data_IF_822728350518
#
_entry.id   IF_822728350518
#
_cell.length_a   1.000
_cell.length_b   1.000
_cell.length_c   1.000
_cell.angle_alpha   90.00
_cell.angle_beta   90.00
_cell.angle_gamma   90.00
#
_symmetry.space_group_name_H-M   'P 1'
#
loop_
_entity.id
_entity.type
_entity.pdbx_description
1 polymer ?
2 water ?
#
# COMPACT_ATOMS: atom_id res chain seq x y z
N UNK A 13 -3.77 4.39 -18.56
CA UNK A 13 -4.21 3.78 -19.85
C UNK A 13 -5.23 2.65 -19.62
N UNK A 14 -5.35 2.18 -18.38
CA UNK A 14 -6.31 1.11 -18.06
C UNK A 14 -7.74 1.60 -18.32
N UNK A 15 -8.49 0.87 -19.16
CA UNK A 15 -9.88 1.28 -19.45
C UNK A 15 -10.83 0.80 -18.37
N UNK A 16 -11.16 1.67 -17.42
CA UNK A 16 -12.04 1.30 -16.32
C UNK A 16 -13.44 0.98 -16.78
N UNK A 17 -13.85 1.68 -17.83
CA UNK A 17 -15.17 1.48 -18.40
C UNK A 17 -15.29 0.02 -18.87
N UNK A 18 -14.24 -0.53 -19.47
CA UNK A 18 -14.28 -1.92 -19.93
C UNK A 18 -13.87 -2.92 -18.83
N UNK A 19 -13.90 -2.45 -17.58
CA UNK A 19 -13.53 -3.26 -16.43
C UNK A 19 -12.22 -3.97 -16.72
N UNK A 20 -11.26 -3.16 -17.14
CA UNK A 20 -9.94 -3.66 -17.45
C UNK A 20 -9.23 -3.60 -16.09
N UNK A 21 -8.45 -4.64 -15.78
CA UNK A 21 -7.68 -4.73 -14.52
C UNK A 21 -6.83 -3.49 -14.33
N UNK A 22 -6.85 -2.92 -13.14
CA UNK A 22 -6.04 -1.72 -12.94
C UNK A 22 -5.37 -1.75 -11.57
N UNK A 23 -4.46 -0.83 -11.34
CA UNK A 23 -3.73 -0.81 -10.09
C UNK A 23 -3.74 0.57 -9.46
N UNK A 24 -3.51 0.62 -8.16
CA UNK A 24 -3.53 1.89 -7.49
C UNK A 24 -2.62 1.91 -6.27
N UNK A 25 -1.92 3.03 -6.10
CA UNK A 25 -1.02 3.21 -4.97
C UNK A 25 -1.74 4.05 -3.92
N UNK A 26 -1.86 3.50 -2.72
CA UNK A 26 -2.49 4.19 -1.62
C UNK A 26 -1.38 4.67 -0.72
N UNK A 27 -1.40 5.97 -0.38
CA UNK A 27 -0.38 6.53 0.51
C UNK A 27 -1.02 7.21 1.71
N UNK A 28 -0.40 7.04 2.87
CA UNK A 28 -0.87 7.64 4.10
C UNK A 28 0.23 8.55 4.58
N UNK A 29 0.11 9.84 4.26
CA UNK A 29 1.09 10.86 4.62
C UNK A 29 0.65 11.58 5.89
N UNK A 30 1.61 11.85 6.76
CA UNK A 30 1.32 12.56 8.00
C UNK A 30 1.70 14.02 7.85
N UNK A 31 0.72 14.84 7.51
CA UNK A 31 0.93 16.25 7.30
C UNK A 31 1.06 17.06 8.60
N UNK A 32 0.87 16.42 9.73
CA UNK A 32 1.00 17.10 11.00
C UNK A 32 2.40 16.98 11.57
N UNK A 33 3.14 18.09 11.65
CA UNK A 33 4.51 18.05 12.16
C UNK A 33 4.60 17.45 13.56
N UNK A 43 6.41 7.17 5.52
CA UNK A 43 5.02 6.95 5.92
C UNK A 43 4.54 5.58 5.43
N UNK A 44 3.24 5.44 5.20
CA UNK A 44 2.68 4.17 4.75
C UNK A 44 2.38 4.22 3.26
N UNK A 45 2.98 3.28 2.54
CA UNK A 45 2.83 3.17 1.09
C UNK A 45 2.38 1.78 0.74
N UNK A 46 1.27 1.69 0.03
CA UNK A 46 0.73 0.39 -0.35
C UNK A 46 0.33 0.35 -1.83
N UNK A 47 0.20 -0.85 -2.38
CA UNK A 47 -0.22 -1.02 -3.76
C UNK A 47 -1.29 -2.10 -3.83
N UNK A 48 -2.33 -1.83 -4.60
CA UNK A 48 -3.44 -2.77 -4.74
C UNK A 48 -3.71 -3.02 -6.22
N UNK A 49 -3.94 -4.28 -6.58
CA UNK A 49 -4.26 -4.62 -7.96
C UNK A 49 -5.68 -5.16 -8.02
N UNK A 50 -6.50 -4.54 -8.86
CA UNK A 50 -7.88 -4.93 -9.03
C UNK A 50 -7.96 -5.75 -10.31
N UNK A 51 -8.25 -7.05 -10.17
CA UNK A 51 -8.36 -7.94 -11.31
C UNK A 51 -9.67 -8.71 -11.27
N UNK A 52 -10.72 -8.14 -11.88
CA UNK A 52 -12.03 -8.80 -11.90
C UNK A 52 -12.03 -10.10 -12.69
N UNK A 53 -11.11 -10.24 -13.64
CA UNK A 53 -11.06 -11.45 -14.45
C UNK A 53 -10.73 -12.67 -13.58
N UNK A 54 -10.31 -12.44 -12.35
CA UNK A 54 -10.00 -13.55 -11.47
C UNK A 54 -10.63 -13.30 -10.12
N UNK A 55 -11.56 -12.36 -10.10
CA UNK A 55 -12.28 -11.99 -8.90
C UNK A 55 -11.37 -11.86 -7.69
N UNK A 56 -10.39 -10.96 -7.75
CA UNK A 56 -9.46 -10.80 -6.63
C UNK A 56 -8.67 -9.48 -6.67
N UNK A 57 -8.19 -9.06 -5.50
CA UNK A 57 -7.37 -7.85 -5.35
C UNK A 57 -6.20 -8.21 -4.47
N UNK A 58 -5.03 -7.72 -4.86
CA UNK A 58 -3.80 -8.02 -4.15
C UNK A 58 -3.18 -6.74 -3.58
N UNK A 59 -3.09 -6.70 -2.26
CA UNK A 59 -2.53 -5.57 -1.54
C UNK A 59 -1.04 -5.84 -1.42
N UNK A 60 -0.26 -4.77 -1.35
CA UNK A 60 1.18 -4.90 -1.27
C UNK A 60 1.74 -3.77 -0.43
N UNK A 61 2.23 -4.14 0.75
CA UNK A 61 2.83 -3.17 1.65
C UNK A 61 4.27 -2.96 1.19
N UNK A 62 4.71 -1.71 1.17
CA UNK A 62 6.10 -1.41 0.80
C UNK A 62 6.80 -0.84 2.03
N UNK A 63 7.81 -1.55 2.52
CA UNK A 63 8.59 -1.09 3.68
C UNK A 63 9.33 0.19 3.29
N UNK A 64 9.37 1.15 4.20
CA UNK A 64 10.04 2.42 3.96
C UNK A 64 11.56 2.30 3.87
N UNK A 65 12.11 1.24 4.43
CA UNK A 65 13.55 1.07 4.39
C UNK A 65 14.04 0.34 3.14
N UNK A 66 13.13 0.04 2.23
CA UNK A 66 13.57 -0.68 1.03
C UNK A 66 14.52 0.17 0.20
N UNK A 67 15.62 -0.43 -0.23
CA UNK A 67 16.60 0.28 -1.04
C UNK A 67 16.29 0.09 -2.51
N UNK A 68 16.14 1.18 -3.24
CA UNK A 68 15.85 1.13 -4.67
C UNK A 68 16.31 2.40 -5.40
N UNK A 69 16.05 2.46 -6.69
CA UNK A 69 16.43 3.64 -7.42
C UNK A 69 15.32 4.65 -7.18
N UNK A 70 15.70 5.88 -6.88
CA UNK A 70 14.74 6.94 -6.65
C UNK A 70 14.58 7.60 -8.01
N UNK A 71 13.65 7.10 -8.80
CA UNK A 71 13.44 7.62 -10.15
C UNK A 71 13.25 9.13 -10.17
N UNK A 72 14.11 9.82 -10.91
CA UNK A 72 14.02 11.25 -10.97
C UNK A 72 15.06 11.93 -10.09
N UNK A 73 15.55 11.26 -9.05
CA UNK A 73 16.57 11.86 -8.18
C UNK A 73 18.00 11.43 -8.56
N UNK A 74 18.09 10.46 -9.48
CA UNK A 74 19.38 9.95 -9.95
C UNK A 74 20.25 9.43 -8.81
N UNK A 75 19.60 8.79 -7.84
CA UNK A 75 20.30 8.22 -6.72
C UNK A 75 19.52 6.99 -6.30
N UNK A 76 20.09 6.25 -5.35
CA UNK A 76 19.47 5.06 -4.80
C UNK A 76 19.36 5.36 -3.33
N UNK A 77 18.14 5.39 -2.82
CA UNK A 77 17.88 5.68 -1.41
C UNK A 77 16.78 4.73 -0.94
N UNK A 78 16.35 4.88 0.30
CA UNK A 78 15.25 4.05 0.79
C UNK A 78 13.96 4.65 0.25
N UNK A 79 13.10 3.78 -0.28
CA UNK A 79 11.80 4.15 -0.85
C UNK A 79 11.06 5.27 -0.13
N UNK A 80 11.21 5.30 1.18
CA UNK A 80 10.57 6.30 1.99
C UNK A 80 10.82 7.73 1.49
N UNK A 81 12.08 8.03 1.17
CA UNK A 81 12.47 9.37 0.72
C UNK A 81 11.99 9.75 -0.66
N UNK A 82 11.30 8.85 -1.35
CA UNK A 82 10.81 9.16 -2.69
C UNK A 82 9.81 10.31 -2.63
N UNK A 83 8.75 10.11 -1.87
CA UNK A 83 7.73 11.13 -1.74
C UNK A 83 8.34 12.40 -1.14
N UNK A 84 9.17 12.25 -0.10
CA UNK A 84 9.80 13.38 0.57
C UNK A 84 10.69 14.29 -0.30
N UNK A 85 11.19 13.74 -1.40
CA UNK A 85 12.06 14.45 -2.34
C UNK A 85 11.33 15.03 -3.54
N UNK A 86 10.37 14.28 -4.08
CA UNK A 86 9.65 14.73 -5.26
C UNK A 86 8.13 14.57 -5.22
N UNK A 87 7.58 14.50 -4.02
CA UNK A 87 6.14 14.35 -3.87
C UNK A 87 5.55 13.15 -4.58
N UNK A 88 4.23 13.19 -4.75
CA UNK A 88 3.46 12.13 -5.39
C UNK A 88 4.05 11.55 -6.67
N UNK A 89 4.58 12.41 -7.52
CA UNK A 89 5.15 12.00 -8.78
C UNK A 89 6.35 11.08 -8.61
N UNK A 90 7.36 11.55 -7.86
CA UNK A 90 8.55 10.75 -7.66
C UNK A 90 8.23 9.42 -6.98
N UNK A 91 7.23 9.40 -6.10
CA UNK A 91 6.87 8.14 -5.42
C UNK A 91 6.23 7.17 -6.40
N UNK A 92 5.26 7.65 -7.17
CA UNK A 92 4.61 6.81 -8.15
C UNK A 92 5.64 6.21 -9.11
N UNK A 93 6.53 7.04 -9.65
CA UNK A 93 7.52 6.53 -10.58
C UNK A 93 8.45 5.48 -9.94
N UNK A 94 8.99 5.80 -8.77
CA UNK A 94 9.89 4.91 -8.02
C UNK A 94 9.25 3.56 -7.76
N UNK A 95 8.00 3.58 -7.33
CA UNK A 95 7.29 2.32 -7.10
C UNK A 95 7.06 1.60 -8.45
N UNK A 96 6.74 2.34 -9.52
CA UNK A 96 6.50 1.75 -10.86
C UNK A 96 7.72 1.01 -11.38
N UNK A 97 8.91 1.42 -10.94
CA UNK A 97 10.15 0.78 -11.35
C UNK A 97 10.45 -0.40 -10.43
N UNK A 98 10.12 -0.24 -9.15
CA UNK A 98 10.35 -1.28 -8.16
C UNK A 98 9.51 -2.53 -8.44
N UNK A 99 8.22 -2.34 -8.67
CA UNK A 99 7.32 -3.45 -8.92
C UNK A 99 7.22 -3.81 -10.40
N UNK A 100 7.91 -3.04 -11.23
CA UNK A 100 7.88 -3.25 -12.66
C UNK A 100 6.46 -3.36 -13.17
N UNK A 101 5.60 -2.46 -12.69
CA UNK A 101 4.21 -2.44 -13.12
C UNK A 101 3.74 -1.02 -13.30
N UNK A 102 2.64 -0.85 -14.02
CA UNK A 102 2.17 0.53 -14.17
C UNK A 102 1.24 0.86 -13.00
N UNK A 103 1.34 2.09 -12.50
CA UNK A 103 0.49 2.56 -11.42
C UNK A 103 -0.52 3.44 -12.10
N UNK A 104 -1.71 2.92 -12.35
CA UNK A 104 -2.76 3.68 -13.02
C UNK A 104 -3.33 4.83 -12.24
N UNK A 105 -3.49 4.61 -10.94
CA UNK A 105 -4.07 5.61 -10.08
C UNK A 105 -3.37 5.68 -8.73
N UNK A 106 -3.52 6.81 -8.05
CA UNK A 106 -2.93 6.96 -6.74
C UNK A 106 -3.92 7.70 -5.83
N UNK A 107 -3.67 7.62 -4.53
CA UNK A 107 -4.48 8.30 -3.53
C UNK A 107 -3.63 8.66 -2.32
N UNK A 108 -3.70 9.92 -1.91
CA UNK A 108 -2.98 10.43 -0.74
C UNK A 108 -4.02 10.78 0.30
N UNK A 109 -3.89 10.21 1.48
CA UNK A 109 -4.83 10.45 2.58
C UNK A 109 -4.07 10.91 3.81
N UNK A 110 -4.59 11.95 4.47
CA UNK A 110 -4.03 12.51 5.71
C UNK A 110 -4.51 11.65 6.86
N UNK A 111 -4.01 11.94 8.05
CA UNK A 111 -4.41 11.24 9.23
C UNK A 111 -5.80 11.74 9.65
N UNK A 112 -6.12 12.99 9.31
CA UNK A 112 -7.43 13.56 9.61
C UNK A 112 -8.46 12.96 8.65
N UNK A 113 -8.05 12.79 7.39
CA UNK A 113 -8.96 12.23 6.40
C UNK A 113 -9.18 10.75 6.63
N UNK A 114 -8.13 10.05 7.04
CA UNK A 114 -8.27 8.63 7.30
C UNK A 114 -9.15 8.43 8.51
N UNK A 115 -9.12 9.39 9.43
CA UNK A 115 -9.96 9.25 10.61
C UNK A 115 -11.42 9.51 10.24
N UNK A 116 -11.66 10.45 9.32
CA UNK A 116 -13.03 10.76 8.90
C UNK A 116 -13.60 9.69 7.96
N UNK A 117 -12.72 9.01 7.23
CA UNK A 117 -13.16 7.97 6.32
C UNK A 117 -13.67 6.77 7.11
N UNK A 118 -13.06 6.53 8.27
CA UNK A 118 -13.47 5.41 9.08
C UNK A 118 -14.82 5.73 9.72
N UNK A 119 -15.00 6.98 10.16
CA UNK A 119 -16.28 7.36 10.76
C UNK A 119 -17.39 7.54 9.74
N UNK A 120 -17.03 7.95 8.53
CA UNK A 120 -17.99 8.16 7.46
C UNK A 120 -18.58 6.83 6.98
N UNK A 121 -17.90 5.74 7.28
CA UNK A 121 -18.38 4.42 6.87
C UNK A 121 -19.01 3.68 8.05
N UNK A 122 -19.06 4.31 9.22
CA UNK A 122 -19.68 3.68 10.36
C UNK A 122 -18.75 2.79 11.16
N UNK A 123 -17.44 2.95 10.91
CA UNK A 123 -16.46 2.17 11.63
C UNK A 123 -16.16 0.83 10.98
N UNK A 124 -15.21 0.10 11.55
CA UNK A 124 -14.85 -1.20 11.00
C UNK A 124 -14.44 -2.16 12.10
N UNK A 125 -14.74 -3.44 11.89
CA UNK A 125 -14.38 -4.45 12.87
C UNK A 125 -13.11 -5.20 12.49
N UNK A 126 -12.21 -5.32 13.47
CA UNK A 126 -10.94 -6.02 13.28
C UNK A 126 -10.69 -6.93 14.48
N UNK A 127 -9.69 -7.79 14.36
CA UNK A 127 -9.33 -8.71 15.44
C UNK A 127 -7.96 -8.29 16.00
N UNK A 128 -7.97 -7.54 17.09
CA UNK A 128 -6.74 -7.08 17.72
C UNK A 128 -6.06 -8.24 18.44
N UNK A 129 -5.04 -8.83 17.81
CA UNK A 129 -4.31 -9.96 18.39
C UNK A 129 -3.23 -9.49 19.37
N UNK A 130 -3.13 -8.18 19.54
CA UNK A 130 -2.14 -7.60 20.45
C UNK A 130 -2.86 -7.07 21.69
N UNK A 131 -3.24 -5.79 21.67
CA UNK A 131 -3.93 -5.19 22.80
C UNK A 131 -3.21 -4.04 23.46
N UNK A 132 -2.55 -3.20 22.67
CA UNK A 132 -1.80 -2.05 23.18
C UNK A 132 -2.72 -1.02 23.83
N UNK A 133 -2.18 0.17 24.11
CA UNK A 133 -2.96 1.23 24.74
C UNK A 133 -2.28 2.58 24.58
N UNK A 134 -1.39 2.67 23.59
CA UNK A 134 -0.66 3.92 23.35
C UNK A 134 -1.03 4.53 22.00
N UNK A 137 -2.25 8.57 24.11
CA UNK A 137 -3.44 8.89 24.86
C UNK A 137 -4.70 8.20 24.36
N UNK A 138 -4.52 7.06 23.69
CA UNK A 138 -5.63 6.29 23.16
C UNK A 138 -5.44 4.79 23.42
N UNK A 139 -6.50 4.10 23.78
CA UNK A 139 -6.40 2.68 24.05
C UNK A 139 -7.28 1.87 23.12
N UNK A 140 -6.69 0.84 22.52
CA UNK A 140 -7.38 -0.05 21.60
C UNK A 140 -7.53 -1.41 22.30
N UNK A 141 -8.77 -1.83 22.60
CA UNK A 141 -9.01 -3.11 23.27
C UNK A 141 -8.52 -4.31 22.47
N UNK A 142 -8.44 -5.46 23.14
CA UNK A 142 -7.99 -6.69 22.50
C UNK A 142 -9.16 -7.56 22.05
N UNK A 143 -8.91 -8.46 21.11
CA UNK A 143 -9.97 -9.33 20.62
C UNK A 143 -10.86 -8.65 19.58
N UNK A 144 -11.93 -9.33 19.18
CA UNK A 144 -12.86 -8.78 18.19
C UNK A 144 -13.57 -7.50 18.65
N UNK A 145 -13.23 -6.38 18.04
CA UNK A 145 -13.86 -5.10 18.40
C UNK A 145 -14.05 -4.13 17.24
N UNK A 146 -15.02 -3.22 17.40
CA UNK A 146 -15.32 -2.23 16.37
C UNK A 146 -14.42 -1.02 16.55
N UNK A 147 -13.96 -0.47 15.44
CA UNK A 147 -13.07 0.69 15.46
C UNK A 147 -13.65 1.94 14.83
N UNK A 148 -13.37 3.10 15.44
CA UNK A 148 -13.85 4.37 14.93
C UNK A 148 -12.69 5.11 14.27
N UNK A 149 -12.84 6.41 14.02
CA UNK A 149 -11.77 7.17 13.42
C UNK A 149 -10.60 7.34 14.36
N UNK A 150 -10.92 7.64 15.62
CA UNK A 150 -9.90 7.83 16.64
C UNK A 150 -9.12 6.54 16.90
N UNK A 151 -9.78 5.53 17.47
CA UNK A 151 -9.13 4.26 17.78
C UNK A 151 -8.71 3.53 16.51
N UNK A 152 -9.12 4.06 15.37
CA UNK A 152 -8.76 3.47 14.11
C UNK A 152 -7.33 3.89 13.76
N UNK A 153 -7.00 5.15 13.99
CA UNK A 153 -5.65 5.61 13.70
C UNK A 153 -4.61 4.94 14.56
N UNK A 154 -4.93 4.72 15.83
CA UNK A 154 -3.99 4.08 16.74
C UNK A 154 -3.68 2.66 16.28
N UNK A 155 -4.71 1.90 15.93
CA UNK A 155 -4.56 0.52 15.47
C UNK A 155 -3.68 0.44 14.23
N UNK A 156 -3.80 1.43 13.36
CA UNK A 156 -3.03 1.47 12.13
C UNK A 156 -1.61 1.93 12.39
N UNK A 157 -1.45 2.85 13.34
CA UNK A 157 -0.15 3.40 13.68
C UNK A 157 0.28 2.87 15.04
N UNK A 158 1.30 2.03 15.05
CA UNK A 158 1.81 1.47 16.30
C UNK A 158 2.90 0.49 15.90
N UNK A 159 4.10 0.72 16.42
CA UNK A 159 5.26 -0.11 16.11
C UNK A 159 6.09 -0.35 17.36
N UNK A 160 5.44 -0.45 18.51
CA UNK A 160 6.16 -0.67 19.76
C UNK A 160 5.59 -1.84 20.53
N UNK A 161 4.29 -1.77 20.81
CA UNK A 161 3.60 -2.83 21.54
C UNK A 161 3.42 -4.08 20.68
N UNK A 162 4.05 -4.10 19.50
CA UNK A 162 3.95 -5.24 18.60
C UNK A 162 5.27 -5.97 18.44
N UNK A 163 5.32 -7.22 18.90
CA UNK A 163 6.55 -8.03 18.81
C UNK A 163 6.91 -8.39 17.36
N UNK A 164 6.61 -7.49 16.43
CA UNK A 164 6.91 -7.73 15.01
C UNK A 164 7.24 -6.43 14.27
N UNK A 165 6.94 -5.31 14.91
CA UNK A 165 7.21 -4.02 14.31
C UNK A 165 6.66 -3.87 12.90
N UNK A 166 7.53 -3.49 11.97
CA UNK A 166 7.17 -3.30 10.57
C UNK A 166 6.15 -4.30 10.04
N UNK A 167 6.57 -5.56 9.93
CA UNK A 167 5.69 -6.61 9.43
C UNK A 167 4.32 -6.62 10.11
N UNK A 168 4.31 -6.42 11.42
CA UNK A 168 3.05 -6.39 12.14
C UNK A 168 2.27 -5.15 11.75
N UNK A 169 2.85 -3.98 11.98
CA UNK A 169 2.19 -2.74 11.62
C UNK A 169 1.69 -2.75 10.18
N UNK A 170 2.50 -3.29 9.26
CA UNK A 170 2.12 -3.39 7.85
C UNK A 170 0.89 -4.29 7.69
N UNK A 171 0.90 -5.43 8.38
CA UNK A 171 -0.23 -6.36 8.31
C UNK A 171 -1.49 -5.67 8.83
N UNK A 172 -1.36 -4.91 9.93
CA UNK A 172 -2.51 -4.20 10.50
C UNK A 172 -3.00 -3.08 9.58
N UNK A 173 -2.09 -2.41 8.88
CA UNK A 173 -2.51 -1.35 7.98
C UNK A 173 -3.28 -1.94 6.81
N UNK A 174 -2.90 -3.13 6.39
CA UNK A 174 -3.58 -3.79 5.28
C UNK A 174 -4.95 -4.30 5.71
N UNK A 175 -5.07 -4.66 6.99
CA UNK A 175 -6.34 -5.18 7.49
C UNK A 175 -7.35 -4.01 7.51
N UNK A 176 -6.89 -2.86 7.98
CA UNK A 176 -7.72 -1.66 8.04
C UNK A 176 -8.23 -1.29 6.65
N UNK A 177 -7.31 -1.09 5.71
CA UNK A 177 -7.70 -0.73 4.35
C UNK A 177 -8.59 -1.80 3.73
N UNK A 178 -8.38 -3.06 4.11
CA UNK A 178 -9.19 -4.13 3.55
C UNK A 178 -10.63 -4.02 4.03
N UNK A 179 -10.78 -3.72 5.32
CA UNK A 179 -12.10 -3.58 5.91
C UNK A 179 -12.79 -2.34 5.37
N UNK A 180 -12.03 -1.27 5.18
CA UNK A 180 -12.58 -0.03 4.65
C UNK A 180 -13.14 -0.30 3.25
N UNK A 181 -12.26 -0.66 2.35
CA UNK A 181 -12.64 -0.95 0.98
C UNK A 181 -13.84 -1.88 0.92
N UNK A 182 -13.81 -2.90 1.77
CA UNK A 182 -14.89 -3.87 1.82
C UNK A 182 -16.21 -3.17 2.13
N UNK A 183 -16.18 -2.26 3.09
CA UNK A 183 -17.36 -1.50 3.51
C UNK A 183 -17.78 -0.50 2.43
N UNK A 184 -16.83 0.31 1.97
CA UNK A 184 -17.12 1.31 0.95
C UNK A 184 -17.75 0.66 -0.28
N UNK A 185 -17.49 -0.63 -0.49
CA UNK A 185 -18.04 -1.35 -1.63
C UNK A 185 -19.17 -2.31 -1.23
N UNK A 186 -19.58 -2.27 0.03
CA UNK A 186 -20.63 -3.16 0.51
C UNK A 186 -22.03 -2.62 0.23
N UNK A 187 -22.21 -1.95 -0.91
CA UNK A 187 -23.51 -1.41 -1.27
C UNK A 187 -23.97 -0.38 -0.25
N UNK A 188 -23.89 0.90 -0.62
CA UNK A 188 -24.30 2.00 0.24
C UNK A 188 -25.21 2.98 -0.50
N UNK A 193 -24.16 6.82 1.10
CA UNK A 193 -22.94 7.07 1.85
C UNK A 193 -21.83 7.62 0.96
N UNK A 194 -21.68 7.03 -0.22
CA UNK A 194 -20.66 7.46 -1.16
C UNK A 194 -20.56 8.98 -1.28
N UNK A 195 -21.71 9.64 -1.22
CA UNK A 195 -21.77 11.10 -1.33
C UNK A 195 -21.35 11.79 -0.02
N UNK A 196 -21.74 11.21 1.11
CA UNK A 196 -21.43 11.78 2.41
C UNK A 196 -19.94 11.58 2.69
N UNK A 197 -19.37 10.55 2.10
CA UNK A 197 -17.96 10.25 2.25
C UNK A 197 -17.09 11.43 1.85
N UNK A 198 -17.62 12.31 1.01
CA UNK A 198 -16.87 13.48 0.57
C UNK A 198 -16.27 14.30 1.69
N UNK A 199 -16.76 14.09 2.90
CA UNK A 199 -16.26 14.80 4.09
C UNK A 199 -14.78 14.47 4.27
N UNK A 200 -14.22 13.68 3.36
CA UNK A 200 -12.82 13.33 3.44
C UNK A 200 -12.08 13.93 2.25
N UNK A 201 -12.80 14.66 1.39
CA UNK A 201 -12.21 15.25 0.20
C UNK A 201 -11.20 16.36 0.49
N UNK A 202 -11.47 17.15 1.51
CA UNK A 202 -10.59 18.24 1.88
C UNK A 202 -9.27 17.74 2.48
N UNK A 203 -9.11 16.42 2.54
CA UNK A 203 -7.89 15.84 3.10
C UNK A 203 -7.42 14.62 2.29
N UNK A 204 -7.89 14.55 1.05
CA UNK A 204 -7.52 13.45 0.17
C UNK A 204 -7.21 13.96 -1.23
N UNK A 205 -6.12 13.45 -1.82
CA UNK A 205 -5.74 13.82 -3.17
C UNK A 205 -5.79 12.56 -4.03
N UNK A 206 -6.29 12.68 -5.25
CA UNK A 206 -6.39 11.54 -6.14
C UNK A 206 -6.68 11.99 -7.56
N UNK A 207 -6.24 11.19 -8.53
CA UNK A 207 -6.48 11.47 -9.94
C UNK A 207 -7.66 10.63 -10.37
N UNK A 208 -8.34 10.07 -9.38
CA UNK A 208 -9.51 9.23 -9.57
C UNK A 208 -10.77 10.07 -9.49
N UNK A 209 -11.54 10.10 -10.58
CA UNK A 209 -12.76 10.89 -10.61
C UNK A 209 -13.94 10.19 -9.97
N UNK A 210 -15.05 10.92 -9.87
CA UNK A 210 -16.27 10.41 -9.27
C UNK A 210 -16.81 9.32 -10.20
N UNK A 211 -16.84 9.63 -11.49
CA UNK A 211 -17.32 8.67 -12.49
C UNK A 211 -16.51 7.38 -12.36
N UNK A 212 -15.20 7.51 -12.11
CA UNK A 212 -14.34 6.35 -11.96
C UNK A 212 -14.82 5.50 -10.80
N UNK A 213 -15.22 6.16 -9.71
CA UNK A 213 -15.72 5.47 -8.53
C UNK A 213 -17.02 4.73 -8.84
N UNK A 214 -17.96 5.42 -9.49
CA UNK A 214 -19.24 4.83 -9.85
C UNK A 214 -19.03 3.63 -10.79
N UNK A 215 -17.98 3.68 -11.61
CA UNK A 215 -17.67 2.59 -12.53
C UNK A 215 -17.14 1.38 -11.75
N UNK A 216 -16.43 1.67 -10.66
CA UNK A 216 -15.86 0.62 -9.82
C UNK A 216 -16.95 -0.03 -8.97
N UNK A 217 -17.81 0.79 -8.37
CA UNK A 217 -18.89 0.30 -7.51
C UNK A 217 -20.07 -0.29 -8.30
N UNK A 218 -19.79 -0.92 -9.44
CA UNK A 218 -20.84 -1.51 -10.27
C UNK A 218 -20.26 -2.46 -11.29
N UNK A 219 -18.95 -2.55 -11.33
CA UNK A 219 -18.31 -3.41 -12.31
C UNK A 219 -17.11 -4.16 -11.79
N UNK A 220 -16.69 -3.82 -10.57
CA UNK A 220 -15.53 -4.43 -9.94
C UNK A 220 -15.89 -5.01 -8.58
N UNK A 221 -17.19 -5.08 -8.31
CA UNK A 221 -17.65 -5.61 -7.03
C UNK A 221 -17.12 -7.03 -6.82
N UNK A 222 -17.10 -7.79 -7.89
CA UNK A 222 -16.63 -9.16 -7.84
C UNK A 222 -15.13 -9.19 -7.54
N UNK A 223 -14.42 -8.21 -8.08
CA UNK A 223 -12.97 -8.10 -7.91
C UNK A 223 -12.57 -8.01 -6.44
N UNK A 224 -13.51 -7.63 -5.58
CA UNK A 224 -13.23 -7.52 -4.15
C UNK A 224 -13.80 -8.71 -3.37
N UNK A 225 -14.20 -9.76 -4.08
CA UNK A 225 -14.73 -10.94 -3.42
C UNK A 225 -13.65 -11.57 -2.56
N UNK A 226 -12.40 -11.35 -2.96
CA UNK A 226 -11.27 -11.92 -2.25
C UNK A 226 -10.10 -10.95 -2.32
N UNK A 227 -9.64 -10.49 -1.17
CA UNK A 227 -8.52 -9.56 -1.08
C UNK A 227 -7.28 -10.32 -0.60
N UNK A 228 -6.37 -10.66 -1.51
CA UNK A 228 -5.14 -11.39 -1.13
C UNK A 228 -4.00 -10.42 -0.81
N UNK A 229 -2.94 -10.92 -0.16
CA UNK A 229 -1.79 -10.09 0.20
C UNK A 229 -0.51 -10.61 -0.45
N UNK A 230 0.56 -9.83 -0.33
CA UNK A 230 1.85 -10.19 -0.88
C UNK A 230 2.96 -9.50 -0.09
N UNK A 231 3.92 -10.28 0.38
CA UNK A 231 5.04 -9.73 1.15
C UNK A 231 6.31 -9.71 0.32
N UNK A 232 7.10 -8.65 0.48
CA UNK A 232 8.37 -8.52 -0.23
C UNK A 232 9.48 -9.03 0.67
N UNK A 233 10.12 -10.10 0.23
CA UNK A 233 11.22 -10.71 0.96
C UNK A 233 12.48 -9.88 0.77
N UNK A 234 13.15 -9.59 1.89
CA UNK A 234 14.37 -8.79 1.85
C UNK A 234 15.36 -9.21 2.94
N UNK A 235 16.42 -8.43 3.10
CA UNK A 235 17.43 -8.72 4.11
C UNK A 235 17.80 -7.43 4.84
N UNK A 236 18.30 -7.58 6.05
CA UNK A 236 18.72 -6.42 6.85
C UNK A 236 20.05 -5.91 6.27
N UNK A 237 20.26 -4.60 6.31
CA UNK A 237 21.50 -4.02 5.80
C UNK A 237 21.78 -2.64 6.35
N UNK A 238 23.00 -2.16 6.11
CA UNK A 238 23.38 -0.84 6.61
C UNK A 238 24.50 -0.30 5.75
N UNK A 239 24.41 0.97 5.39
CA UNK A 239 25.44 1.60 4.56
C UNK A 239 26.25 2.60 5.38
N UNK A 240 25.75 3.82 5.46
CA UNK A 240 26.44 4.84 6.23
C UNK A 240 25.80 4.95 7.61
N UNK A 241 25.87 3.86 8.37
CA UNK A 241 25.29 3.80 9.71
C UNK A 241 23.78 3.91 9.64
N UNK A 242 23.24 3.82 8.43
CA UNK A 242 21.79 3.87 8.24
C UNK A 242 21.28 2.49 7.90
N UNK A 243 20.14 2.13 8.47
CA UNK A 243 19.56 0.80 8.24
C UNK A 243 18.72 0.72 6.97
N UNK A 244 19.14 -0.12 6.03
CA UNK A 244 18.36 -0.29 4.81
C UNK A 244 17.98 -1.73 4.71
N UNK A 245 17.08 -2.03 3.77
CA UNK A 245 16.63 -3.39 3.54
C UNK A 245 16.86 -3.71 2.06
N UNK A 246 17.72 -4.69 1.79
CA UNK A 246 17.99 -5.08 0.42
C UNK A 246 17.12 -6.26 0.07
N UNK A 247 16.26 -6.06 -0.93
CA UNK A 247 15.34 -7.09 -1.35
C UNK A 247 16.01 -8.26 -2.04
N UNK A 248 15.46 -9.45 -1.82
CA UNK A 248 15.99 -10.62 -2.47
C UNK A 248 15.53 -10.47 -3.92
N UNK A 249 16.48 -10.45 -4.85
CA UNK A 249 16.12 -10.30 -6.27
C UNK A 249 15.21 -11.37 -6.86
N UNK A 250 15.45 -12.62 -6.51
CA UNK A 250 14.68 -13.71 -7.04
C UNK A 250 13.23 -13.71 -6.41
N UNK A 251 13.12 -13.30 -5.16
CA UNK A 251 11.79 -13.19 -4.55
C UNK A 251 11.09 -11.97 -5.17
N UNK A 252 11.90 -10.96 -5.53
CA UNK A 252 11.41 -9.73 -6.16
C UNK A 252 10.81 -10.01 -7.53
N UNK A 253 11.53 -10.78 -8.34
CA UNK A 253 11.04 -11.11 -9.67
C UNK A 253 9.72 -11.83 -9.60
N UNK A 254 9.64 -12.82 -8.72
CA UNK A 254 8.41 -13.58 -8.57
C UNK A 254 7.26 -12.63 -8.23
N UNK A 255 7.49 -11.73 -7.28
CA UNK A 255 6.47 -10.76 -6.90
C UNK A 255 6.05 -9.90 -8.09
N UNK A 256 7.03 -9.45 -8.86
CA UNK A 256 6.78 -8.62 -10.03
C UNK A 256 5.96 -9.33 -11.08
N UNK A 257 6.34 -10.56 -11.35
CA UNK A 257 5.63 -11.34 -12.35
C UNK A 257 4.20 -11.56 -11.86
N UNK A 258 4.05 -11.84 -10.57
CA UNK A 258 2.72 -12.04 -10.01
C UNK A 258 1.83 -10.83 -10.26
N UNK A 259 2.27 -9.66 -9.78
CA UNK A 259 1.50 -8.45 -9.96
C UNK A 259 1.27 -8.21 -11.44
N UNK A 260 2.31 -8.32 -12.23
CA UNK A 260 2.17 -8.13 -13.66
C UNK A 260 1.04 -9.00 -14.23
N UNK A 261 0.91 -10.25 -13.78
CA UNK A 261 -0.16 -11.10 -14.32
C UNK A 261 -1.54 -10.65 -13.82
N UNK A 262 -1.57 -10.14 -12.59
CA UNK A 262 -2.80 -9.62 -12.02
C UNK A 262 -3.35 -8.52 -12.94
N UNK A 263 -2.45 -7.84 -13.64
CA UNK A 263 -2.82 -6.77 -14.54
C UNK A 263 -2.89 -7.17 -16.00
N UNK A 264 -3.08 -8.47 -16.23
CA UNK A 264 -3.17 -8.96 -17.59
C UNK A 264 -1.90 -8.72 -18.38
N UNK A 265 -0.77 -8.61 -17.68
CA UNK A 265 0.50 -8.39 -18.35
C UNK A 265 1.28 -9.69 -18.40
N UNK A 266 2.28 -9.72 -19.28
CA UNK A 266 3.10 -10.92 -19.44
C UNK A 266 4.38 -10.83 -18.62
N UNK A 267 5.07 -11.95 -18.53
CA UNK A 267 6.31 -12.02 -17.78
C UNK A 267 7.36 -11.10 -18.43
N UNK A 268 8.14 -10.43 -17.59
CA UNK A 268 9.18 -9.53 -18.09
C UNK A 268 10.57 -10.03 -17.70
N UNK A 269 10.96 -11.18 -18.24
CA UNK A 269 12.23 -11.81 -17.96
C UNK A 269 13.43 -10.87 -17.89
N UNK A 270 13.34 -9.78 -18.63
CA UNK A 270 14.41 -8.79 -18.66
C UNK A 270 14.55 -8.13 -17.29
N UNK A 271 13.47 -8.14 -16.52
CA UNK A 271 13.48 -7.50 -15.20
C UNK A 271 14.21 -8.35 -14.16
N UNK A 272 14.29 -9.62 -14.45
CA UNK A 272 14.98 -10.52 -13.55
C UNK A 272 16.48 -10.17 -13.57
N UNK A 273 17.03 -9.87 -14.75
CA UNK A 273 18.44 -9.53 -14.80
C UNK A 273 18.68 -8.20 -14.07
N UNK A 274 17.72 -7.29 -14.16
CA UNK A 274 17.86 -6.01 -13.48
C UNK A 274 17.80 -6.20 -11.96
N UNK A 275 16.81 -6.95 -11.47
CA UNK A 275 16.70 -7.19 -10.02
C UNK A 275 17.97 -7.75 -9.41
N UNK A 276 18.57 -8.70 -10.13
CA UNK A 276 19.80 -9.36 -9.69
C UNK A 276 20.97 -8.37 -9.68
N UNK A 277 21.11 -7.59 -10.75
CA UNK A 277 22.19 -6.61 -10.84
C UNK A 277 22.15 -5.65 -9.66
N UNK A 278 20.95 -5.15 -9.37
CA UNK A 278 20.78 -4.23 -8.27
C UNK A 278 21.20 -4.87 -6.95
N UNK A 279 20.74 -6.09 -6.72
CA UNK A 279 21.06 -6.80 -5.48
C UNK A 279 22.56 -7.05 -5.28
N UNK A 280 23.26 -7.39 -6.36
CA UNK A 280 24.70 -7.65 -6.29
C UNK A 280 25.54 -6.46 -5.91
N UNK A 281 25.11 -5.27 -6.30
CA UNK A 281 25.88 -4.09 -5.99
C UNK A 281 25.62 -3.58 -4.58
N UNK A 282 24.76 -4.27 -3.83
CA UNK A 282 24.44 -3.85 -2.47
C UNK A 282 24.41 -4.98 -1.45
N UNK A 283 24.73 -6.19 -1.90
CA UNK A 283 24.71 -7.34 -1.02
C UNK A 283 25.80 -7.25 0.06
N UNK A 284 26.87 -6.50 -0.24
CA UNK A 284 27.99 -6.32 0.71
C UNK A 284 27.53 -5.61 1.97
N UNK A 285 26.31 -5.07 1.95
CA UNK A 285 25.77 -4.36 3.08
C UNK A 285 24.83 -5.23 3.92
N UNK A 286 24.40 -6.36 3.37
CA UNK A 286 23.52 -7.25 4.12
C UNK A 286 24.22 -7.61 5.43
N UNK A 287 23.44 -7.68 6.52
CA UNK A 287 23.96 -8.03 7.85
C UNK A 287 23.44 -9.41 8.28
N UNK A 288 22.77 -10.12 7.38
CA UNK A 288 22.26 -11.46 7.71
C UNK A 288 23.33 -12.52 7.48
#
# INVERSE_FOLDING_TARGET
MQSVNRKSNKGATANIDAQEPFSVLLMGIDTGDLGRTEQGRSDTTMVVTINPKENKSTMISLDRDILTDIVGNDTQDKLNHAYAFGGAEMAINTVQELLDIPIHHYVSINMKGLKDLIDAVGGIEVDNTIGEFTLDGITVPAGKIKLDGTTGLAYARMRHEDPEGDVGRQRRQREVVEKIVRKVMSFDGVSKYRKILDAVEANVKTDLTWDDMMDIQSKYLSAFKTIDSEQLQGYSATIDDIYYQVLDPNSLYKTQTTLRKQLGLKEHASEREKDLAFYNQFSYAVTDTALIGLEHHHHHH
#
